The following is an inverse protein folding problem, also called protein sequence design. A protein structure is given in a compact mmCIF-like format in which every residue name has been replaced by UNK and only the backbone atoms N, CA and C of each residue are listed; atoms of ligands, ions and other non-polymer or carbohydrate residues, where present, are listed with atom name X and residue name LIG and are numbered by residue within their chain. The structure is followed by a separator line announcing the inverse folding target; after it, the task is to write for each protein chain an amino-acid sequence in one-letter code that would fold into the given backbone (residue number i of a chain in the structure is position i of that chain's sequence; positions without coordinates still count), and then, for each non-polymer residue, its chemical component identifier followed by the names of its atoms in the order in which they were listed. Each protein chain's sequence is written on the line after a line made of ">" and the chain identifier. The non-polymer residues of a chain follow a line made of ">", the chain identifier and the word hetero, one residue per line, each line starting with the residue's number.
data_IF_180746277376
#
_entry.id   IF_180746277376
#
_cell.length_a   1.000
_cell.length_b   1.000
_cell.length_c   1.000
_cell.angle_alpha   90.00
_cell.angle_beta   90.00
_cell.angle_gamma   90.00
#
_symmetry.space_group_name_H-M   'P 1'
#
loop_
_entity.id
_entity.type
_entity.pdbx_description
1 polymer ?
#
# COMPACT_ATOMS: atom_id res chain seq x y z
N UNK A 1 12.96 0.18 -15.37
CA UNK A 1 11.84 -0.21 -14.32
C UNK A 1 11.34 -0.93 -14.47
N UNK A 2 10.89 -2.49 -13.74
CA UNK A 2 10.00 -3.48 -14.28
C UNK A 2 8.53 -3.06 -13.80
N UNK A 3 7.38 -3.50 -14.19
CA UNK A 3 5.89 -2.94 -13.94
C UNK A 3 6.13 -3.33 -12.29
N UNK A 4 6.55 -4.73 -12.02
CA UNK A 4 7.02 -5.10 -10.74
C UNK A 4 7.08 -4.16 -9.64
N UNK A 5 9.03 -3.64 -10.17
CA UNK A 5 9.47 -2.81 -9.69
C UNK A 5 8.63 -1.27 -9.00
N UNK A 6 8.00 -0.89 -9.75
CA UNK A 6 7.09 0.22 -9.96
C UNK A 6 6.03 0.12 -8.81
N UNK A 7 5.84 -0.93 -9.11
CA UNK A 7 4.75 -1.39 -8.02
C UNK A 7 5.02 -1.69 -6.64
N UNK A 8 6.04 -2.18 -6.04
CA UNK A 8 6.47 -2.08 -4.75
C UNK A 8 6.96 -0.94 -4.42
N UNK A 9 7.57 -0.08 -5.29
CA UNK A 9 7.40 1.49 -4.85
C UNK A 9 6.57 2.27 -4.48
N UNK A 10 5.49 2.23 -5.37
CA UNK A 10 4.09 2.81 -4.70
C UNK A 10 3.90 2.15 -3.09
N UNK A 11 3.42 0.82 -3.19
CA UNK A 11 3.48 -0.23 -1.57
C UNK A 11 4.07 0.46 -0.37
N UNK A 12 5.30 0.84 -1.03
CA UNK A 12 6.73 1.17 0.15
C UNK A 12 6.02 2.88 0.39
N UNK A 13 5.47 3.48 -0.77
CA UNK A 13 5.27 4.98 -0.55
C UNK A 13 3.91 4.61 0.48
N UNK A 14 2.96 4.12 -0.40
CA UNK A 14 1.64 4.06 0.60
C UNK A 14 1.35 3.22 2.29
N UNK A 15 2.52 2.36 2.14
CA UNK A 15 2.90 1.92 3.31
C UNK A 15 3.32 3.27 4.40
N UNK A 16 4.81 4.07 4.01
CA UNK A 16 5.01 5.33 5.00
C UNK A 16 3.93 5.91 5.17
N UNK A 17 3.52 6.53 4.20
CA UNK A 17 2.09 7.55 4.27
C UNK A 17 1.17 7.19 5.46
N UNK A 18 0.73 5.43 5.17
CA UNK A 18 -0.10 5.41 6.04
C UNK A 18 0.16 5.61 7.55
N UNK A 19 1.52 4.56 8.06
CA UNK A 19 2.30 5.04 9.27
C UNK A 19 2.40 6.08 9.71
N UNK A 20 3.06 7.56 9.12
CA UNK A 20 3.13 8.79 9.78
C UNK A 20 1.72 9.30 10.05
N UNK A 21 0.77 8.84 9.07
CA UNK A 21 -0.72 9.42 9.52
C UNK A 21 -1.08 8.55 11.10
N UNK A 22 -0.80 7.09 10.81
CA UNK A 22 -1.40 6.28 12.37
C UNK A 22 -0.89 7.50 13.62
N UNK A 23 0.64 7.44 13.05
CA UNK A 23 1.55 8.39 13.93
C UNK A 23 0.92 9.68 14.54
N UNK A 24 0.15 10.46 13.53
CA UNK A 24 0.33 11.75 13.73
C UNK A 24 -1.33 11.57 14.50
N UNK A 25 -2.32 10.86 13.96
CA UNK A 25 -3.67 10.74 14.45
C UNK A 25 -4.03 10.50 15.83
N UNK A 26 -3.05 9.12 16.32
CA UNK A 26 -3.17 8.23 17.50
C UNK A 26 -4.18 7.14 17.06
N UNK A 27 -4.90 7.37 16.12
CA UNK A 27 -6.05 6.72 15.50
C UNK A 27 -6.14 5.62 14.32
N UNK A 28 -6.41 4.46 14.60
CA UNK A 28 -6.60 3.41 13.31
C UNK A 28 -7.68 3.91 12.57
N UNK A 29 -8.59 4.23 12.91
CA UNK A 29 -9.98 4.33 12.84
C UNK A 29 -10.15 5.26 11.77
N UNK A 30 -9.13 6.54 12.33
CA UNK A 30 -8.85 7.83 10.96
C UNK A 30 -9.61 7.58 9.68
N UNK A 31 -10.59 7.70 9.01
CA UNK A 31 -11.48 7.60 7.63
C UNK A 31 -9.81 7.59 6.86
N UNK A 32 -9.03 8.61 7.14
CA UNK A 32 -8.05 8.41 6.14
C UNK A 32 -7.28 7.80 6.31
N UNK A 33 -6.27 6.96 7.29
CA UNK A 33 -5.96 5.76 7.58
C UNK A 33 -6.72 4.40 6.98
N UNK A 34 -8.14 4.56 7.48
CA UNK A 34 -8.99 3.62 6.25
C UNK A 34 -8.41 3.87 5.22
N UNK A 35 -8.76 4.80 4.70
CA UNK A 35 -9.02 4.83 3.10
C UNK A 35 -6.95 4.43 1.95
N UNK A 36 -6.19 4.80 3.45
CA UNK A 36 -4.82 4.26 2.56
C UNK A 36 -4.62 3.06 3.14
N UNK A 37 -4.82 2.02 4.00
CA UNK A 37 -4.76 0.84 4.04
C UNK A 37 -6.04 0.23 3.16
N UNK A 38 -6.79 0.69 2.52
CA UNK A 38 -7.52 0.23 1.50
C UNK A 38 -6.51 0.40 -0.07
N UNK A 39 -6.39 0.90 -0.06
CA UNK A 39 -4.86 1.47 -1.23
C UNK A 39 -4.04 0.19 -0.94
N UNK A 40 -3.26 0.65 0.19
CA UNK A 40 -2.45 -0.44 -0.02
C UNK A 40 -2.86 -1.82 -0.25
N UNK A 41 -3.81 -2.24 0.26
CA UNK A 41 -4.66 -3.71 -0.12
C UNK A 41 -5.02 -3.91 -1.56
N UNK A 42 -5.23 -2.67 -2.19
CA UNK A 42 -5.14 -3.32 -3.84
C UNK A 42 -4.06 -2.98 -4.45
N UNK A 43 -2.91 -2.46 -3.92
CA UNK A 43 -1.55 -2.42 -5.02
C UNK A 43 -0.98 -3.72 -4.34
N UNK A 44 -1.40 -3.90 -2.87
CA UNK A 44 -0.64 -5.58 -2.78
C UNK A 44 -1.13 -6.72 -3.53
N UNK A 45 -2.89 -6.48 -3.83
CA UNK A 45 -3.07 -7.83 -4.25
C UNK A 45 -2.46 -7.44 -5.85
N UNK A 46 -2.46 -6.35 -6.54
CA UNK A 46 -2.02 -6.51 -7.86
C UNK A 46 -0.73 -6.89 -7.61
N UNK A 47 0.41 -6.69 -7.15
CA UNK A 47 1.40 -6.78 -6.84
C UNK A 47 1.32 -8.82 -7.30
N UNK A 48 0.94 -9.28 -5.49
CA UNK A 48 0.71 -11.02 -6.08
C UNK A 48 0.06 -11.38 -7.18
N UNK A 49 -1.14 -10.83 -8.17
CA UNK A 49 -1.57 -11.22 -9.38
C UNK A 49 -0.65 -11.29 -9.90
N UNK A 50 0.44 -10.30 -10.17
CA UNK A 50 1.92 -10.30 -11.03
C UNK A 50 2.31 -11.09 -11.05
N UNK A 51 2.73 -11.71 -9.50
CA UNK A 51 3.94 -12.81 -9.70
C UNK A 51 3.15 -13.81 -9.85
N UNK A 52 1.90 -14.30 -9.83
CA UNK A 52 1.46 -15.73 -10.07
C UNK A 52 1.28 -15.78 -11.50
N UNK A 53 1.26 -14.74 -12.34
CA UNK A 53 1.13 -14.69 -14.04
C UNK A 53 2.61 -15.08 -14.29
N UNK A 54 3.56 -14.84 -13.35
CA UNK A 54 4.88 -15.38 -13.45
C UNK A 54 5.44 -16.34 -13.18
N UNK A 55 4.75 -17.17 -12.35
CA UNK A 55 4.87 -18.39 -12.16
C UNK A 55 4.50 -19.82 -13.47
#
# INVERSE_FOLDING_TARGET
>A
MSKKDLLLDKIEEVRHLMNQLINEKNELLDPNVIQLSQKLDKLLNEYNDLLRKND
#
